data_IF_349749061299
#
_entry.id   IF_349749061299
#
_cell.length_a   1.000
_cell.length_b   1.000
_cell.length_c   1.000
_cell.angle_alpha   90.00
_cell.angle_beta   90.00
_cell.angle_gamma   90.00
#
_symmetry.space_group_name_H-M   'P 1'
#
loop_
_entity.id
_entity.type
_entity.pdbx_description
1 polymer ?
#
# COMPACT_ATOMS: atom_id res chain seq x y z
N UNK A 1 -17.87 -4.84 -13.50
CA UNK A 1 -17.71 -4.86 -11.36
C UNK A 1 -16.22 -4.48 -12.03
N UNK A 2 -15.78 -3.32 -11.14
CA UNK A 2 -14.11 -3.19 -11.64
C UNK A 2 -13.49 -3.64 -10.64
N UNK A 3 -11.97 -4.35 -11.19
CA UNK A 3 -11.24 -4.73 -9.99
C UNK A 3 -10.43 -4.05 -10.07
N UNK A 4 -9.72 -3.98 -8.78
CA UNK A 4 -8.60 -2.93 -8.49
C UNK A 4 -7.66 -3.39 -8.01
N UNK A 5 -6.25 -2.50 -8.84
CA UNK A 5 -4.90 -3.42 -8.30
C UNK A 5 -4.14 -2.32 -7.66
N UNK A 6 -3.62 -2.64 -6.67
CA UNK A 6 -2.43 -2.05 -5.89
C UNK A 6 -1.46 -2.47 -6.05
N UNK A 7 -0.28 -1.40 -6.66
CA UNK A 7 0.90 -1.60 -6.45
C UNK A 7 1.75 -0.84 -5.70
N UNK A 8 3.43 -1.08 -5.51
CA UNK A 8 3.80 -0.76 -4.74
C UNK A 8 3.93 0.83 -5.16
N UNK A 9 3.99 1.58 -4.45
CA UNK A 9 3.83 3.32 -5.03
C UNK A 9 5.26 3.49 -4.89
N UNK A 10 5.89 3.45 -5.88
CA UNK A 10 7.37 3.71 -6.49
C UNK A 10 7.42 5.30 -6.65
N UNK A 11 6.79 6.15 -7.36
CA UNK A 11 7.02 7.44 -7.14
C UNK A 11 5.67 8.66 -6.03
N UNK A 12 6.72 8.26 -5.07
CA UNK A 12 6.20 9.10 -3.85
C UNK A 12 6.43 10.47 -4.27
N UNK A 13 5.61 11.91 -3.97
CA UNK A 13 6.64 12.89 -3.89
C UNK A 13 7.33 12.82 -2.21
N UNK A 14 8.33 14.21 -2.47
CA UNK A 14 8.58 14.43 -0.96
C UNK A 14 7.81 14.70 -0.19
N UNK A 15 6.52 15.70 0.23
CA UNK A 15 5.86 15.62 1.15
C UNK A 15 5.35 13.98 1.66
N UNK A 16 4.56 13.43 0.67
CA UNK A 16 4.18 11.74 1.01
C UNK A 16 5.23 11.16 1.54
N UNK A 17 6.34 11.44 1.23
CA UNK A 17 7.43 10.77 1.44
C UNK A 17 8.03 11.48 3.55
N UNK A 18 8.17 12.55 3.49
CA UNK A 18 8.12 12.77 4.92
C UNK A 18 7.34 12.13 5.47
N UNK A 19 5.68 13.07 4.96
CA UNK A 19 4.51 12.24 6.03
C UNK A 19 4.69 10.72 6.28
N UNK A 20 4.93 9.96 5.18
CA UNK A 20 5.30 8.23 5.50
C UNK A 20 6.30 8.14 6.71
N UNK A 21 7.27 8.85 6.65
CA UNK A 21 8.28 8.56 7.38
C UNK A 21 7.91 9.01 9.11
N UNK A 22 7.95 10.62 9.27
CA UNK A 22 6.61 10.60 10.33
C UNK A 22 5.85 9.63 11.12
N UNK A 23 5.03 9.25 10.34
CA UNK A 23 3.96 8.24 10.42
C UNK A 23 4.72 6.83 11.34
N UNK A 24 5.96 6.85 10.10
CA UNK A 24 7.07 5.41 10.83
C UNK A 24 7.00 5.86 11.75
N UNK A 25 7.75 6.63 12.44
CA UNK A 25 8.93 7.33 13.43
C UNK A 25 7.86 7.08 14.91
N UNK A 26 6.28 7.84 14.30
CA UNK A 26 5.20 7.83 15.38
C UNK A 26 4.94 7.10 16.48
N UNK A 27 4.57 5.54 15.09
CA UNK A 27 4.11 4.56 15.58
C UNK A 27 4.99 3.39 15.66
N UNK A 28 6.40 3.36 15.34
CA UNK A 28 7.04 2.36 15.82
C UNK A 28 6.88 1.39 14.64
N UNK A 29 6.03 1.90 13.51
CA UNK A 29 5.66 0.48 12.51
C UNK A 29 6.53 1.02 11.43
N UNK A 30 7.22 -0.10 10.32
CA UNK A 30 7.23 0.12 8.98
C UNK A 30 6.04 -0.06 8.59
N UNK A 31 6.23 1.16 7.37
CA UNK A 31 4.99 1.47 6.03
C UNK A 31 5.33 1.04 4.72
N UNK A 32 4.83 0.48 4.10
CA UNK A 32 4.52 -0.17 2.76
C UNK A 32 3.40 0.74 1.91
N UNK A 33 3.70 1.75 1.30
CA UNK A 33 2.75 2.41 0.58
C UNK A 33 1.98 1.73 -0.88
N UNK A 34 0.73 2.09 -0.98
CA UNK A 34 0.27 1.04 -2.40
C UNK A 34 -0.24 1.86 -2.99
N UNK A 35 -0.40 2.22 -4.39
CA UNK A 35 -1.02 3.38 -5.59
C UNK A 35 -2.37 2.11 -5.71
N UNK A 36 -3.40 2.55 -5.95
CA UNK A 36 -4.16 1.60 -6.30
C UNK A 36 -5.30 2.33 -7.36
N UNK A 37 -5.14 1.72 -8.34
CA UNK A 37 -6.18 1.71 -9.88
C UNK A 37 -7.41 0.92 -10.76
N UNK A 38 -8.34 0.97 -11.01
CA UNK A 38 -9.13 0.20 -11.99
C UNK A 38 -8.23 0.48 -12.58
N UNK A 39 -8.87 -1.02 -13.14
CA UNK A 39 -8.34 -2.07 -14.02
C UNK A 39 -9.56 -2.23 -15.66
N UNK A 40 -9.23 -2.18 -16.51
CA UNK A 40 -10.00 -2.32 -17.14
C UNK A 40 -10.10 -4.10 -17.86
N UNK A 41 -10.92 -4.81 -17.86
CA UNK A 41 -10.99 -6.35 -17.91
C UNK A 41 -10.17 -6.56 -18.65
N UNK A 42 -9.63 -6.21 -19.97
CA UNK A 42 -9.11 -6.92 -20.73
C UNK A 42 -7.58 -6.96 -20.23
N UNK A 43 -7.33 -5.31 -19.46
CA UNK A 43 -5.80 -5.81 -18.52
C UNK A 43 -5.89 -6.77 -17.64
N UNK A 44 -6.71 -7.23 -17.12
CA UNK A 44 -7.11 -7.40 -15.89
C UNK A 44 -6.43 -9.03 -16.16
N UNK A 45 -6.80 -9.90 -17.56
CA UNK A 45 -6.87 -10.95 -17.84
C UNK A 45 -5.20 -10.95 -18.30
N UNK A 46 -4.79 -10.10 -19.18
CA UNK A 46 -3.27 -10.29 -19.07
C UNK A 46 -2.34 -10.08 -18.07
N UNK A 47 -2.45 -9.30 -16.95
CA UNK A 47 -1.87 -9.34 -15.50
C UNK A 47 -2.33 -10.64 -14.50
N UNK A 48 -2.79 -10.67 -15.00
CA UNK A 48 -3.41 -12.02 -14.18
C UNK A 48 -2.57 -13.57 -14.42
N UNK A 49 -2.31 -13.48 -15.07
CA UNK A 49 -1.12 -14.51 -16.33
C UNK A 49 -0.05 -14.10 -16.46
N UNK A 50 0.46 -12.83 -16.09
CA UNK A 50 1.72 -12.34 -15.52
C UNK A 50 1.89 -12.89 -14.11
N UNK A 51 1.43 -12.18 -13.12
CA UNK A 51 1.18 -12.56 -11.91
C UNK A 51 1.45 -14.09 -11.47
N UNK A 52 0.76 -15.19 -12.19
CA UNK A 52 0.53 -16.72 -12.22
C UNK A 52 1.81 -16.55 -12.20
N UNK A 53 3.10 -16.42 -13.14
CA UNK A 53 4.17 -16.87 -14.11
C UNK A 53 5.29 -16.04 -12.60
N UNK A 54 5.19 -14.51 -12.35
CA UNK A 54 5.67 -14.14 -11.48
C UNK A 54 6.70 -14.62 -10.05
N UNK A 55 5.59 -15.24 -9.49
CA UNK A 55 5.81 -16.12 -8.07
C UNK A 55 5.46 -15.21 -7.15
N UNK A 56 5.42 -15.82 -5.63
CA UNK A 56 4.99 -14.81 -4.64
C UNK A 56 5.83 -14.03 -4.40
N UNK A 57 5.13 -13.02 -4.64
CA UNK A 57 5.26 -11.44 -4.16
C UNK A 57 5.82 -11.80 -2.57
N UNK A 58 6.57 -10.67 -2.15
CA UNK A 58 7.41 -10.11 -0.86
C UNK A 58 6.53 -10.59 0.46
N UNK A 59 7.02 -11.22 1.19
CA UNK A 59 5.83 -11.84 2.48
C UNK A 59 6.53 -11.12 3.41
N UNK A 60 6.28 -9.96 3.96
CA UNK A 60 6.09 -9.19 4.98
C UNK A 60 4.84 -9.51 5.71
N UNK A 61 4.76 -9.72 6.65
CA UNK A 61 3.88 -10.03 7.57
C UNK A 61 3.14 -8.58 8.15
N UNK A 62 1.80 -8.54 8.11
CA UNK A 62 1.22 -7.32 8.76
C UNK A 62 1.78 -6.92 10.64
N UNK A 63 1.69 -5.75 10.71
CA UNK A 63 2.22 -5.72 11.88
C UNK A 63 0.53 -5.34 12.68
N UNK A 64 1.12 -6.07 14.01
CA UNK A 64 -0.69 -5.48 14.97
C UNK A 64 -0.47 -4.17 15.24
N UNK A 65 -1.60 -3.70 14.90
CA UNK A 65 -1.63 -1.94 15.13
C UNK A 65 -3.47 -1.99 15.91
N UNK A 66 -3.04 -0.86 17.26
CA UNK A 66 -4.25 -0.97 18.15
C UNK A 66 -4.98 0.33 16.83
N UNK A 67 -6.36 0.59 17.32
CA UNK A 67 -7.19 1.17 16.74
C UNK A 67 -7.33 2.81 16.29
N UNK A 68 -6.11 3.36 17.56
CA UNK A 68 -5.46 4.14 17.27
C UNK A 68 -4.63 4.84 16.42
N UNK A 69 -3.64 3.35 16.15
CA UNK A 69 -3.17 3.53 15.12
C UNK A 69 -3.80 3.24 13.93
N UNK A 70 -4.73 2.79 13.33
CA UNK A 70 -5.08 2.34 12.48
C UNK A 70 -6.13 3.61 11.95
N UNK A 71 -6.51 4.56 12.93
CA UNK A 71 -7.31 5.80 12.26
C UNK A 71 -6.01 6.22 12.09
N UNK A 72 -4.92 6.62 12.84
CA UNK A 72 -3.77 7.54 11.93
C UNK A 72 -3.04 6.98 10.70
N UNK A 73 -3.38 5.82 10.33
CA UNK A 73 -3.52 4.94 9.15
C UNK A 73 -4.05 5.26 8.47
N UNK A 74 -5.14 5.46 8.52
CA UNK A 74 -6.65 6.01 8.00
C UNK A 74 -6.40 7.31 7.08
N UNK A 75 -6.28 7.94 8.19
CA UNK A 75 -6.03 9.22 7.95
C UNK A 75 -5.44 9.99 6.81
N UNK A 76 -4.06 9.20 6.80
CA UNK A 76 -2.99 9.15 6.12
C UNK A 76 -3.48 8.29 4.60
N UNK A 77 -4.40 7.72 4.88
CA UNK A 77 -4.43 7.13 3.30
C UNK A 77 -5.24 8.02 2.65
N UNK A 78 -6.08 8.89 3.71
CA UNK A 78 -7.40 9.98 2.68
C UNK A 78 -6.72 10.59 2.20
N UNK A 79 -5.05 11.48 3.04
CA UNK A 79 -5.11 12.48 2.96
C UNK A 79 -4.05 12.20 1.47
N UNK A 80 -3.26 11.41 1.29
CA UNK A 80 -2.18 11.23 0.09
C UNK A 80 -3.02 10.22 -1.15
N UNK A 81 -4.14 9.78 -1.10
CA UNK A 81 -4.64 9.17 -1.89
C UNK A 81 -4.13 7.67 -2.58
N UNK A 82 -3.61 6.99 -1.39
CA UNK A 82 -3.11 5.51 -1.22
C UNK A 82 -3.53 4.76 0.00
N UNK A 83 -3.17 3.59 -0.49
CA UNK A 83 -3.26 2.84 0.27
C UNK A 83 -1.85 2.16 1.49
N UNK A 84 -1.73 1.99 2.86
CA UNK A 84 -0.29 2.08 3.58
C UNK A 84 -1.17 0.76 4.37
N UNK A 85 0.21 -0.18 3.94
CA UNK A 85 0.36 -1.38 5.06
C UNK A 85 0.98 -1.16 5.88
N UNK A 86 1.13 -1.39 7.25
CA UNK A 86 1.92 -1.30 8.70
C UNK A 86 2.19 -2.74 8.41
N UNK A 87 3.54 -3.47 7.98
CA UNK A 87 4.66 -4.57 8.36
C UNK A 87 5.52 -4.41 9.27
N UNK A 88 5.63 -5.78 9.85
CA UNK A 88 6.50 -6.62 10.74
C UNK A 88 8.04 -6.14 9.80
N UNK A 89 9.06 -5.48 10.59
CA UNK A 89 10.50 -5.55 9.71
C UNK A 89 10.98 -6.37 10.46
#
# INVERSE_FOLDING_TARGET
MTIMLCDIARNLGDEQLERIKTLEQDLGLTIVAFSCRSLEPQREERLRKAMDELGPVLRAEPAPADETQLDRIRSAEEAMGLSLVAVQS
#
